data_IF_770200082788
#
_entry.id   IF_770200082788
#
_cell.length_a   1.000
_cell.length_b   1.000
_cell.length_c   1.000
_cell.angle_alpha   90.00
_cell.angle_beta   90.00
_cell.angle_gamma   90.00
#
_symmetry.space_group_name_H-M   'P 1'
#
loop_
_entity.id
_entity.type
_entity.pdbx_description
1 polymer ?
#
# COMPACT_ATOMS: atom_id res chain seq x y z
N UNK A 1 -20.14 25.18 -2.37
CA UNK A 1 -19.91 23.62 -1.32
C UNK A 1 -19.14 23.09 -1.74
N UNK A 2 -17.82 23.61 -2.42
CA UNK A 2 -16.44 23.31 -2.22
C UNK A 2 -15.61 23.30 -0.72
N UNK A 3 -15.67 23.99 -0.09
CA UNK A 3 -14.74 23.74 0.93
C UNK A 3 -14.94 22.75 2.23
N UNK A 4 -15.77 22.38 2.20
CA UNK A 4 -16.20 21.66 3.36
C UNK A 4 -15.64 19.88 2.26
N UNK A 5 -16.39 19.76 1.55
CA UNK A 5 -15.79 18.57 0.50
C UNK A 5 -14.28 18.53 0.91
N UNK A 6 -13.62 19.72 0.02
CA UNK A 6 -12.04 19.55 0.00
C UNK A 6 -11.47 19.64 1.25
N UNK A 7 -12.21 19.90 2.48
CA UNK A 7 -11.76 19.72 3.64
C UNK A 7 -11.69 18.05 4.29
N UNK A 8 -12.68 16.94 3.50
CA UNK A 8 -13.49 15.99 3.96
C UNK A 8 -11.71 15.21 3.63
N UNK A 9 -11.33 15.44 1.97
CA UNK A 9 -10.86 14.93 1.42
C UNK A 9 -9.28 15.10 2.06
N UNK A 10 -8.81 16.43 2.66
CA UNK A 10 -7.94 16.07 3.48
C UNK A 10 -7.57 15.48 4.11
N UNK A 11 -8.81 15.29 5.29
CA UNK A 11 -8.52 14.93 6.31
C UNK A 11 -8.82 12.92 5.93
N UNK A 12 -9.43 12.56 4.85
CA UNK A 12 -9.29 11.37 4.66
C UNK A 12 -7.75 10.98 4.18
N UNK A 13 -7.03 11.71 3.12
CA UNK A 13 -6.24 11.39 3.05
C UNK A 13 -4.94 11.67 4.18
N UNK A 14 -4.78 12.53 5.13
CA UNK A 14 -4.28 12.21 6.19
C UNK A 14 -4.23 11.31 7.00
N UNK A 15 -5.78 10.46 7.08
CA UNK A 15 -5.73 9.60 7.87
C UNK A 15 -5.64 8.74 7.12
N UNK A 16 -5.22 8.31 6.00
CA UNK A 16 -4.42 6.73 5.49
C UNK A 16 -3.14 7.17 5.16
N UNK A 17 -2.92 8.34 4.84
CA UNK A 17 -1.17 8.47 5.47
C UNK A 17 -0.52 7.90 6.93
N UNK A 18 -1.30 7.85 7.82
CA UNK A 18 -0.91 7.60 9.35
C UNK A 18 -1.35 6.24 9.03
N UNK A 19 -2.31 5.39 8.91
CA UNK A 19 -2.66 4.06 8.49
C UNK A 19 -1.50 3.50 7.77
N UNK A 20 -1.13 4.40 6.42
CA UNK A 20 0.14 3.08 6.07
C UNK A 20 1.61 3.15 6.88
N UNK A 21 1.92 4.70 7.15
CA UNK A 21 2.93 4.27 8.26
C UNK A 21 3.08 3.44 9.53
N UNK A 22 1.96 3.15 10.27
CA UNK A 22 1.58 2.08 11.13
C UNK A 22 1.48 0.71 10.82
N UNK A 23 0.88 0.27 9.64
CA UNK A 23 1.10 -0.68 8.79
C UNK A 23 2.78 -0.95 8.34
N UNK A 24 3.25 -0.10 7.95
CA UNK A 24 4.85 -0.49 7.61
C UNK A 24 5.30 -0.66 8.58
N UNK A 25 5.27 0.00 10.01
CA UNK A 25 5.99 -0.38 11.09
C UNK A 25 5.69 -1.69 11.61
N UNK A 26 4.20 -2.13 11.66
CA UNK A 26 3.94 -3.51 12.13
C UNK A 26 5.05 -4.65 10.99
N UNK A 27 4.44 -4.40 9.68
CA UNK A 27 4.95 -5.41 9.17
C UNK A 27 6.35 -5.29 9.02
N UNK A 28 7.59 -4.26 8.90
CA UNK A 28 8.46 -4.18 9.23
C UNK A 28 9.02 -5.06 10.62
N UNK A 29 8.26 -5.33 11.83
CA UNK A 29 8.49 -5.65 12.89
C UNK A 29 8.04 -7.18 12.80
N UNK A 30 7.23 -7.53 12.19
CA UNK A 30 6.68 -8.79 12.16
C UNK A 30 7.56 -9.57 11.38
N UNK A 31 7.70 -9.41 10.15
CA UNK A 31 9.02 -9.66 9.49
C UNK A 31 9.91 -10.48 10.24
N UNK A 32 10.82 -9.39 10.94
CA UNK A 32 11.60 -10.16 11.93
C UNK A 32 11.45 -11.45 12.83
N UNK A 33 10.13 -12.00 12.89
CA UNK A 33 9.73 -12.97 13.40
C UNK A 33 8.70 -13.99 12.65
N UNK A 34 8.38 -13.42 11.53
CA UNK A 34 8.16 -14.70 10.46
C UNK A 34 8.65 -13.72 8.40
N UNK A 35 9.83 -13.79 8.55
CA UNK A 35 10.48 -13.96 7.04
C UNK A 35 10.03 -14.24 5.95
N UNK A 36 8.79 -14.71 5.57
CA UNK A 36 8.10 -15.28 4.92
C UNK A 36 6.73 -14.75 4.55
N UNK A 37 6.35 -13.90 5.72
CA UNK A 37 5.53 -12.62 5.27
C UNK A 37 5.68 -11.49 4.64
N UNK A 38 7.02 -11.68 3.95
CA UNK A 38 7.15 -10.47 2.93
C UNK A 38 6.79 -10.89 1.10
N UNK A 39 6.64 -12.48 1.50
CA UNK A 39 6.77 -12.98 0.04
C UNK A 39 5.14 -13.22 -0.11
N UNK A 40 4.44 -13.60 0.96
CA UNK A 40 2.81 -13.59 1.10
C UNK A 40 2.51 -12.34 0.39
N UNK A 41 2.39 -10.95 1.33
CA UNK A 41 2.58 -9.82 1.13
C UNK A 41 2.32 -9.38 -0.57
N UNK A 42 3.72 -9.64 -1.11
CA UNK A 42 4.17 -9.43 -2.17
C UNK A 42 2.87 -10.62 -3.77
N UNK A 43 3.04 -11.77 -2.99
CA UNK A 43 1.88 -12.52 -4.38
C UNK A 43 0.67 -11.81 -4.01
N UNK A 44 -0.04 -11.46 -3.15
CA UNK A 44 -1.15 -10.93 -2.95
C UNK A 44 -1.70 -9.47 -3.65
N UNK A 45 0.06 -8.48 -4.22
CA UNK A 45 0.21 -7.65 -4.75
C UNK A 45 0.14 -7.64 -6.43
N UNK A 46 -0.11 -9.16 -6.98
CA UNK A 46 0.35 -9.05 -8.79
C UNK A 46 -1.27 -9.40 -8.93
N UNK A 47 -1.65 -8.36 -9.40
CA UNK A 47 -2.61 -8.53 -10.22
C UNK A 47 -2.18 -9.08 -11.66
N UNK A 48 -3.02 -10.71 -11.49
CA UNK A 48 -2.56 -11.39 -12.08
C UNK A 48 -3.45 -10.69 -13.93
N UNK A 49 -2.03 -10.67 -14.62
CA UNK A 49 -1.98 -10.05 -15.99
C UNK A 49 -2.19 -10.49 -16.99
N UNK A 50 -4.25 -10.07 -16.91
CA UNK A 50 -5.41 -11.27 -17.30
C UNK A 50 -6.47 -10.53 -18.58
N UNK A 51 -5.25 -9.64 -19.24
CA UNK A 51 -5.87 -8.88 -20.48
C UNK A 51 -5.86 -7.30 -20.44
N UNK A 52 -4.81 -6.64 -20.20
CA UNK A 52 -5.13 -5.34 -21.04
C UNK A 52 -5.40 -5.19 -21.97
N UNK A 53 -6.72 -5.43 -22.60
CA UNK A 53 -7.20 -4.63 -23.80
C UNK A 53 -6.91 -3.40 -23.86
N UNK A 54 -6.14 -2.37 -25.20
CA UNK A 54 -6.18 -1.53 -25.28
C UNK A 54 -6.81 -0.62 -25.96
N UNK A 55 -8.25 -0.41 -25.22
CA UNK A 55 -9.78 0.35 -25.17
C UNK A 55 -10.67 -0.37 -24.51
N UNK A 56 -10.54 -1.39 -23.22
CA UNK A 56 -11.37 -1.57 -22.19
C UNK A 56 -11.37 -0.53 -21.25
N UNK A 57 -12.44 -0.01 -21.44
CA UNK A 57 -12.91 0.54 -19.92
C UNK A 57 -12.63 0.34 -19.03
N UNK A 58 -12.29 0.77 -17.81
CA UNK A 58 -11.46 -0.19 -16.19
C UNK A 58 -13.09 -0.52 -15.72
N UNK A 59 -13.25 -1.89 -15.67
CA UNK A 59 -14.96 -1.87 -15.24
C UNK A 59 -14.58 -1.60 -13.65
N UNK A 60 -15.62 -1.13 -12.82
CA UNK A 60 -15.43 -0.80 -11.21
C UNK A 60 -14.59 -1.67 -10.51
N UNK A 61 -14.55 -2.97 -10.64
CA UNK A 61 -13.81 -4.10 -10.13
C UNK A 61 -12.15 -3.76 -10.34
N UNK A 62 -11.82 -3.50 -11.33
CA UNK A 62 -10.60 -3.69 -11.83
C UNK A 62 -9.72 -2.08 -11.26
N UNK A 63 -10.65 -1.34 -11.36
CA UNK A 63 -10.54 -0.15 -10.47
C UNK A 63 -10.03 0.18 -9.00
N UNK A 64 -11.11 -1.24 -8.17
CA UNK A 64 -10.31 -1.03 -6.95
C UNK A 64 -9.71 -2.46 -6.52
N UNK A 65 -9.23 -3.34 -7.42
CA UNK A 65 -7.95 -4.06 -7.34
C UNK A 65 -6.85 -3.62 -7.71
N UNK A 66 -6.45 -2.53 -8.92
CA UNK A 66 -5.96 -1.89 -9.21
C UNK A 66 -5.11 -0.80 -7.66
N UNK A 67 -6.10 -0.05 -7.36
CA UNK A 67 -6.00 1.03 -6.05
C UNK A 67 -5.25 0.07 -4.94
N UNK A 68 -5.45 -0.99 -5.00
CA UNK A 68 -5.59 -1.75 -3.87
C UNK A 68 -3.91 -2.43 -3.70
N UNK A 69 -3.57 -2.94 -5.36
CA UNK A 69 -1.81 -2.74 -5.43
C UNK A 69 -0.82 -2.34 -5.28
N UNK A 70 -1.72 -1.14 -5.68
CA UNK A 70 -0.84 0.16 -5.68
C UNK A 70 -0.58 0.92 -3.75
N UNK A 71 -1.71 0.36 -3.09
CA UNK A 71 -1.69 0.66 -1.87
C UNK A 71 -0.56 0.11 -1.01
N UNK A 72 -0.73 -1.40 -1.13
CA UNK A 72 0.05 -2.98 -1.24
C UNK A 72 1.40 -2.37 -1.07
N UNK A 73 1.53 -1.91 -2.47
CA UNK A 73 3.65 -1.78 -2.83
C UNK A 73 3.71 -0.28 -2.09
N UNK A 74 2.95 0.32 -1.98
CA UNK A 74 3.69 1.87 -1.09
C UNK A 74 3.66 1.77 0.45
N UNK A 75 3.07 0.57 0.80
CA UNK A 75 3.05 -0.22 2.89
C UNK A 75 4.46 -1.02 2.58
N UNK A 76 4.49 -1.66 1.40
CA UNK A 76 5.32 -2.58 1.43
C UNK A 76 6.84 -1.85 1.58
N UNK A 77 7.38 -1.13 0.39
CA UNK A 77 8.18 0.03 0.30
C UNK A 77 8.29 1.24 1.35
N UNK A 78 7.58 1.43 2.20
CA UNK A 78 7.60 1.74 3.85
C UNK A 78 8.44 1.24 4.60
N UNK A 79 7.35 -0.42 4.98
CA UNK A 79 8.39 -1.05 5.89
C UNK A 79 9.78 -1.43 5.02
N UNK A 80 9.93 -1.39 4.01
CA UNK A 80 11.33 -1.62 3.65
C UNK A 80 12.44 -0.76 4.12
N UNK A 81 11.86 0.77 4.19
CA UNK A 81 12.66 1.93 4.62
C UNK A 81 12.87 1.66 6.16
N UNK A 82 11.73 1.29 7.12
CA UNK A 82 11.93 1.30 8.32
C UNK A 82 12.63 0.46 9.00
N UNK A 83 12.68 -0.83 8.07
CA UNK A 83 13.50 -1.54 8.60
C UNK A 83 15.48 -1.28 8.36
N UNK A 84 15.45 -0.33 7.32
CA UNK A 84 16.88 0.07 6.96
C UNK A 84 17.03 1.05 7.97
N UNK A 85 16.48 2.08 8.73
CA UNK A 85 16.47 2.98 9.61
C UNK A 85 17.07 2.04 10.92
N UNK A 86 16.33 1.33 11.31
CA UNK A 86 16.47 0.70 12.52
C UNK A 86 18.19 -0.25 12.34
N UNK A 87 18.59 -0.26 11.53
CA UNK A 87 19.47 -1.27 11.17
C UNK A 87 21.53 -0.27 11.11
N UNK A 88 21.17 1.19 10.85
CA UNK A 88 22.07 2.22 11.00
C UNK A 88 23.02 2.76 11.50
N UNK A 89 23.13 2.24 12.83
CA UNK A 89 23.84 2.77 14.08
C UNK A 89 24.92 1.71 14.69
N UNK A 90 25.71 1.22 14.18
CA UNK A 90 26.91 0.54 14.24
C UNK A 90 28.40 0.87 13.49
#
# INVERSE_FOLDING_TARGET
MTQTEDTTIDRLEGLLIAHRKILAELIATVQKLDPALAERLDDHSVLHDGQEDPGAVPTDGVAIELASAEETERVMSLSRVARQTEGGDD
#
